data_IF_472621704200
#
_entry.id   IF_472621704200
#
_cell.length_a   1.000
_cell.length_b   1.000
_cell.length_c   1.000
_cell.angle_alpha   90.00
_cell.angle_beta   90.00
_cell.angle_gamma   90.00
#
_symmetry.space_group_name_H-M   'P 1'
#
loop_
_entity.id
_entity.type
_entity.pdbx_description
1 polymer ?
#
# COMPACT_ATOMS: atom_id res chain seq x y z
N UNK A 1 -14.19 -0.87 6.87
CA UNK A 1 -13.20 -0.93 6.08
C UNK A 1 -12.08 -0.92 6.52
N UNK A 2 -11.12 0.72 6.70
CA UNK A 2 -9.77 1.11 7.25
C UNK A 2 -9.33 0.03 8.64
N UNK A 3 -10.21 0.18 9.69
CA UNK A 3 -9.69 -0.40 10.94
C UNK A 3 -10.09 -1.54 11.03
N UNK A 4 -11.00 -2.24 10.06
CA UNK A 4 -11.16 -4.17 9.46
C UNK A 4 -9.66 -4.39 8.99
N UNK A 5 -9.40 -3.86 8.15
CA UNK A 5 -7.82 -3.94 7.40
C UNK A 5 -6.41 -4.00 8.59
N UNK A 6 -6.65 -3.06 9.08
CA UNK A 6 -5.18 -2.69 10.36
C UNK A 6 -5.75 -4.40 11.50
N UNK A 7 -6.75 -4.76 11.50
CA UNK A 7 -7.18 -5.84 12.31
C UNK A 7 -6.77 -6.61 11.79
N UNK A 8 -6.97 -7.09 10.51
CA UNK A 8 -6.62 -8.22 9.58
C UNK A 8 -4.72 -8.18 9.08
N UNK A 9 -4.18 -7.30 9.09
CA UNK A 9 -2.72 -6.86 9.10
C UNK A 9 -2.08 -7.13 10.62
N UNK A 10 -2.70 -6.48 11.69
CA UNK A 10 -2.28 -7.37 13.04
C UNK A 10 -2.31 -8.67 13.28
N UNK A 11 -3.57 -9.57 12.98
CA UNK A 11 -3.40 -10.95 12.71
C UNK A 11 -2.93 -11.08 12.11
N UNK A 12 -2.21 -11.15 11.16
CA UNK A 12 -0.99 -11.68 10.29
C UNK A 12 -0.38 -11.79 10.71
N UNK A 13 0.31 -10.44 11.01
CA UNK A 13 1.74 -10.26 11.82
C UNK A 13 1.75 -11.01 13.10
N UNK A 14 0.62 -11.14 14.14
CA UNK A 14 0.75 -11.93 15.05
C UNK A 14 1.13 -13.31 14.45
N UNK A 15 0.41 -14.05 13.42
CA UNK A 15 0.55 -15.08 12.74
C UNK A 15 -0.87 -15.99 13.64
N UNK A 16 -1.98 -15.13 13.85
CA UNK A 16 -3.31 -15.59 15.21
C UNK A 16 -4.55 -15.56 14.34
N UNK A 17 -4.51 -15.94 12.84
CA UNK A 17 -5.97 -16.25 12.22
C UNK A 17 -6.34 -17.97 12.48
N UNK A 18 -5.49 -18.85 12.93
CA UNK A 18 -6.11 -19.56 13.87
C UNK A 18 -6.61 -19.45 15.12
N UNK A 19 -6.01 -18.88 15.79
CA UNK A 19 -6.57 -18.75 17.03
C UNK A 19 -7.73 -17.95 16.75
N UNK A 20 -8.15 -16.80 16.09
CA UNK A 20 -9.00 -16.08 15.44
C UNK A 20 -10.07 -17.25 15.05
N UNK A 21 -9.81 -18.12 13.99
CA UNK A 21 -11.24 -19.69 13.80
C UNK A 21 -11.13 -20.08 15.37
N UNK A 22 -10.65 -20.19 16.29
CA UNK A 22 -11.03 -21.26 17.44
C UNK A 22 -11.78 -20.53 18.18
N UNK A 23 -11.47 -18.77 18.51
CA UNK A 23 -12.45 -18.36 19.15
C UNK A 23 -14.02 -17.55 18.62
N UNK A 24 -13.84 -17.69 17.41
CA UNK A 24 -14.82 -17.43 16.14
C UNK A 24 -15.12 -17.86 15.67
N UNK A 25 -16.11 -19.03 15.52
CA UNK A 25 -16.12 -19.97 14.50
C UNK A 25 -16.24 -19.45 12.63
N UNK A 26 -15.57 -19.87 11.95
CA UNK A 26 -15.60 -18.79 10.72
C UNK A 26 -15.24 -17.43 10.36
N UNK A 27 -14.28 -16.72 11.80
CA UNK A 27 -13.38 -15.59 11.62
C UNK A 27 -13.39 -15.00 10.72
N UNK A 28 -12.74 -15.58 9.62
CA UNK A 28 -12.19 -15.20 8.21
C UNK A 28 -13.34 -14.72 7.26
N UNK A 29 -13.52 -16.19 7.16
CA UNK A 29 -14.66 -15.95 6.29
C UNK A 29 -15.69 -14.74 6.81
N UNK A 30 -16.07 -14.85 8.10
CA UNK A 30 -17.24 -13.22 8.01
C UNK A 30 -16.56 -11.99 7.94
N UNK A 31 -15.30 -12.05 8.32
CA UNK A 31 -14.55 -10.36 8.10
C UNK A 31 -14.69 -10.07 6.65
N UNK A 32 -14.16 -11.22 5.58
CA UNK A 32 -14.03 -11.71 4.40
C UNK A 32 -15.52 -11.23 3.87
N UNK A 33 -16.67 -12.05 4.51
CA UNK A 33 -18.16 -11.39 3.44
C UNK A 33 -18.70 -9.84 4.05
N UNK A 34 -17.90 -9.74 5.17
CA UNK A 34 -18.44 -8.32 5.20
C UNK A 34 -17.71 -7.15 4.62
N UNK A 35 -16.23 -7.53 4.00
CA UNK A 35 -15.33 -6.54 3.27
C UNK A 35 -16.73 -6.91 1.63
N UNK A 36 -16.39 -8.23 1.30
CA UNK A 36 -17.17 -8.26 0.44
C UNK A 36 -18.40 -7.70 -0.16
N UNK A 37 -19.35 -7.39 1.06
CA UNK A 37 -20.82 -6.61 1.27
C UNK A 37 -20.39 -5.58 0.86
N UNK A 38 -19.19 -4.57 1.43
CA UNK A 38 -19.02 -3.41 0.75
C UNK A 38 -18.61 -2.57 -0.62
N UNK A 39 -18.66 -3.79 -1.40
CA UNK A 39 -18.42 -3.77 -2.72
C UNK A 39 -20.29 -3.58 -3.34
N UNK A 40 -19.20 -2.18 -4.22
CA UNK A 40 -20.71 -1.47 -4.91
C UNK A 40 -20.67 -2.64 -6.25
N UNK A 41 -21.61 -3.28 -7.19
CA UNK A 41 -21.83 -4.02 -7.62
C UNK A 41 -21.76 -3.52 -8.96
N UNK A 42 -22.27 -2.28 -9.16
CA UNK A 42 -22.54 -1.42 -10.26
C UNK A 42 -20.82 -1.15 -11.04
N UNK A 43 -20.10 -0.08 -9.63
CA UNK A 43 -18.36 0.39 -10.56
C UNK A 43 -17.75 -0.24 -9.77
N UNK A 44 -17.89 -1.59 -8.86
CA UNK A 44 -16.78 -2.16 -8.35
C UNK A 44 -15.94 -1.25 -7.29
N UNK A 45 -16.20 -0.29 -6.70
CA UNK A 45 -15.00 0.32 -5.90
C UNK A 45 -16.12 -0.21 -4.35
N UNK A 46 -14.90 0.20 -2.99
CA UNK A 46 -15.84 0.34 -2.20
C UNK A 46 -15.80 1.16 -0.84
N UNK A 47 -17.12 0.70 -0.23
CA UNK A 47 -17.13 1.94 0.93
C UNK A 47 -16.78 1.76 2.12
N UNK A 48 -16.16 2.85 2.46
CA UNK A 48 -15.64 2.88 3.84
C UNK A 48 -16.49 2.22 4.99
N UNK A 49 -17.72 2.50 4.95
CA UNK A 49 -18.81 1.87 6.06
C UNK A 49 -20.22 1.78 5.33
N UNK A 50 -21.50 1.79 6.25
CA UNK A 50 -22.55 1.72 5.91
C UNK A 50 -23.30 3.24 4.72
N UNK A 51 -22.22 4.19 5.34
CA UNK A 51 -22.61 5.45 4.74
C UNK A 51 -22.39 6.02 3.33
N UNK A 52 -21.68 5.06 2.33
CA UNK A 52 -21.25 4.61 1.36
C UNK A 52 -20.08 5.77 0.79
N UNK A 53 -19.42 6.17 1.70
CA UNK A 53 -17.98 7.12 1.43
C UNK A 53 -17.39 6.06 0.34
N UNK A 54 -16.48 6.50 -0.84
CA UNK A 54 -15.94 5.72 -1.47
C UNK A 54 -14.92 6.49 -2.13
N UNK A 55 -13.56 5.88 -1.79
CA UNK A 55 -11.96 6.24 -2.45
C UNK A 55 -11.46 5.15 -2.54
N UNK A 56 -10.41 5.40 -3.19
CA UNK A 56 -9.71 4.35 -3.89
C UNK A 56 -8.28 3.31 -2.81
N UNK A 57 -8.68 4.34 -1.74
CA UNK A 57 -8.32 3.54 0.01
C UNK A 57 -8.81 2.48 0.24
N UNK A 58 -10.44 2.54 0.07
CA UNK A 58 -11.24 1.75 0.92
C UNK A 58 -11.17 0.10 -0.51
N UNK A 59 -10.58 0.52 -1.75
CA UNK A 59 -10.27 -0.90 -2.72
C UNK A 59 -8.63 -1.13 -2.78
N UNK A 60 -7.79 -0.83 -2.47
CA UNK A 60 -6.98 -1.22 -1.62
C UNK A 60 -7.17 -1.76 -0.20
N UNK A 61 -7.87 -1.33 0.48
CA UNK A 61 -7.96 -1.83 1.63
C UNK A 61 -8.48 -3.31 1.63
N UNK A 62 -9.44 -3.70 0.89
CA UNK A 62 -10.51 -4.31 0.56
C UNK A 62 -9.04 -5.37 -0.22
N UNK A 63 -8.87 -5.49 -0.96
CA UNK A 63 -7.37 -6.28 -1.67
C UNK A 63 -6.60 -6.56 -0.46
N UNK A 64 -5.98 -5.50 0.37
CA UNK A 64 -4.96 -5.91 0.79
C UNK A 64 -5.49 -6.92 1.77
N UNK A 65 -6.66 -6.44 2.61
CA UNK A 65 -6.99 -7.66 3.79
C UNK A 65 -7.63 -8.96 3.59
N UNK A 66 -8.42 -9.21 1.94
CA UNK A 66 -8.96 -10.08 1.56
C UNK A 66 -8.21 -11.24 0.56
N UNK A 67 -6.61 -10.05 0.46
CA UNK A 67 -5.45 -10.97 -0.59
C UNK A 67 -4.97 -11.91 1.07
N UNK A 68 -4.27 -11.23 2.23
CA UNK A 68 -4.05 -11.94 3.41
C UNK A 68 -4.28 -12.84 3.92
N UNK A 69 -5.95 -12.58 4.11
CA UNK A 69 -6.63 -14.04 4.29
C UNK A 69 -7.05 -15.27 3.29
N UNK A 70 -6.37 -15.04 1.99
CA UNK A 70 -6.54 -16.09 0.79
C UNK A 70 -8.29 -15.66 0.38
N UNK A 71 -8.90 -14.80 0.74
CA UNK A 71 -10.56 -14.74 0.10
C UNK A 71 -10.55 -13.53 -0.65
N UNK A 72 -9.68 -13.36 -1.92
CA UNK A 72 -9.93 -12.36 -2.92
C UNK A 72 -11.29 -12.13 -3.76
N UNK A 73 -11.28 -13.90 -3.93
CA UNK A 73 -12.60 -14.68 -4.55
C UNK A 73 -13.76 -14.35 -4.21
N UNK A 74 -13.78 -13.42 -3.11
CA UNK A 74 -15.26 -12.99 -2.52
C UNK A 74 -15.86 -11.72 -3.26
N UNK A 75 -14.76 -11.20 -4.39
CA UNK A 75 -15.26 -9.92 -4.61
C UNK A 75 -15.00 -9.86 -5.99
N UNK A 76 -15.42 -8.88 -6.47
CA UNK A 76 -15.29 -8.80 -8.43
C UNK A 76 -14.09 -8.17 -8.59
N UNK A 77 -13.03 -8.90 -8.94
CA UNK A 77 -11.73 -7.81 -8.75
C UNK A 77 -11.70 -7.42 -10.42
N UNK A 78 -12.16 -7.69 -11.49
CA UNK A 78 -12.10 -7.02 -12.98
C UNK A 78 -12.54 -5.62 -12.98
N UNK A 79 -13.89 -5.73 -11.88
CA UNK A 79 -14.39 -4.28 -11.79
C UNK A 79 -13.97 -3.29 -10.88
N UNK A 80 -13.52 -3.51 -9.57
CA UNK A 80 -12.40 -2.93 -9.18
C UNK A 80 -10.91 -2.45 -10.00
N UNK A 81 -10.49 -3.29 -10.96
CA UNK A 81 -9.51 -3.02 -11.63
C UNK A 81 -9.94 -2.00 -12.68
N UNK A 82 -11.04 -2.18 -13.49
CA UNK A 82 -11.93 -0.83 -14.11
C UNK A 82 -12.05 0.55 -13.80
N UNK A 83 -12.46 0.13 -12.29
CA UNK A 83 -13.00 1.45 -12.00
C UNK A 83 -11.08 1.96 -11.80
N UNK A 84 -10.31 1.53 -11.10
CA UNK A 84 -8.77 1.76 -11.17
C UNK A 84 -8.33 2.47 -12.03
N UNK A 85 -8.23 1.87 -13.52
CA UNK A 85 -7.77 2.32 -14.63
C UNK A 85 -9.11 3.77 -15.09
N UNK A 86 -10.17 3.95 -14.77
CA UNK A 86 -11.10 5.49 -14.59
C UNK A 86 -10.37 6.59 -13.98
N UNK A 87 -9.39 6.08 -12.81
CA UNK A 87 -8.91 7.24 -12.09
C UNK A 87 -7.54 7.34 -12.36
N UNK A 88 -6.69 7.08 -13.52
CA UNK A 88 -5.63 7.33 -14.21
C UNK A 88 -5.84 8.48 -14.82
N UNK A 89 -4.94 9.80 -14.41
CA UNK A 89 -4.26 10.84 -15.09
C UNK A 89 -3.57 11.02 -16.14
N UNK A 90 -4.01 12.26 -16.93
CA UNK A 90 -2.73 12.43 -18.17
C UNK A 90 -1.39 12.33 -17.65
N UNK A 91 -1.04 12.58 -16.38
CA UNK A 91 0.39 12.85 -16.24
C UNK A 91 0.76 11.53 -15.36
N UNK A 92 -0.44 10.22 -15.64
CA UNK A 92 0.39 9.20 -15.41
C UNK A 92 0.33 8.72 -13.64
N UNK A 93 -0.73 9.94 -12.98
CA UNK A 93 -0.89 9.32 -11.39
C UNK A 93 -2.33 9.14 -11.75
N UNK A 94 -2.60 8.83 -10.15
CA UNK A 94 -3.89 8.44 -9.59
C UNK A 94 -4.57 9.45 -8.75
N UNK A 95 -6.02 9.67 -8.96
CA UNK A 95 -7.02 10.34 -7.91
C UNK A 95 -7.61 9.69 -6.83
N UNK A 96 -7.91 10.43 -6.12
CA UNK A 96 -9.00 9.32 -5.22
C UNK A 96 -10.72 8.89 -5.67
N UNK A 97 -10.72 9.40 -7.33
CA UNK A 97 -11.67 8.76 -8.05
C UNK A 97 -11.42 9.63 -9.23
N UNK A 98 -12.20 9.01 -10.45
CA UNK A 98 -11.84 9.63 -11.40
C UNK A 98 -11.92 11.37 -11.89
N UNK A 99 -10.92 11.96 -12.80
CA UNK A 99 -10.68 13.23 -12.54
C UNK A 99 -10.32 13.41 -11.64
N UNK A 100 -10.22 13.23 -10.53
CA UNK A 100 -9.39 13.97 -9.31
C UNK A 100 -7.63 13.87 -8.96
N UNK A 101 -7.40 14.89 -8.91
CA UNK A 101 -5.78 15.68 -8.74
C UNK A 101 -5.01 13.97 -8.66
N UNK A 102 -3.55 13.85 -9.11
CA UNK A 102 -2.93 13.21 -8.92
C UNK A 102 -2.71 13.40 -7.49
N UNK A 103 -2.53 12.42 -6.47
CA UNK A 103 -2.01 12.81 -5.38
C UNK A 103 -1.08 11.00 -4.82
N UNK A 104 0.14 10.90 -4.44
CA UNK A 104 1.23 9.96 -3.82
C UNK A 104 0.38 8.78 -3.15
N UNK A 105 -0.62 9.13 -2.11
CA UNK A 105 -1.26 8.47 -1.33
C UNK A 105 -2.23 7.50 -2.15
N UNK A 106 -3.12 7.87 -3.72
CA UNK A 106 -3.34 7.92 -4.25
C UNK A 106 -3.01 6.78 -4.87
N UNK A 107 -2.04 7.14 -5.78
CA UNK A 107 -0.90 6.54 -6.57
C UNK A 107 -1.17 4.87 -5.57
N UNK A 108 -0.29 5.13 -4.62
CA UNK A 108 0.00 4.04 -3.67
C UNK A 108 -1.29 2.84 -3.35
N UNK A 109 -2.40 3.30 -2.83
CA UNK A 109 -3.28 2.53 -3.13
C UNK A 109 -4.15 1.77 -4.49
N UNK A 110 -3.80 2.66 -5.56
CA UNK A 110 -4.17 2.19 -6.82
C UNK A 110 -2.84 1.30 -7.46
N UNK A 111 -2.11 1.52 -7.40
CA UNK A 111 -0.56 0.51 -7.59
C UNK A 111 -0.57 -0.94 -6.94
N UNK A 112 -1.23 -0.23 -5.77
CA UNK A 112 -0.84 -1.66 -4.77
C UNK A 112 -2.20 -2.76 -4.75
N UNK A 113 -3.39 -1.99 -5.23
CA UNK A 113 -4.80 -2.59 -5.50
C UNK A 113 -4.04 -3.62 -7.07
N UNK A 114 -3.73 -2.96 -7.78
CA UNK A 114 -3.27 -3.77 -9.23
C UNK A 114 -2.24 -4.58 -9.16
N UNK A 115 -0.62 -4.15 -8.34
CA UNK A 115 -0.12 -5.43 -7.57
C UNK A 115 -0.74 -6.61 -6.87
N UNK A 116 -1.79 -6.84 -6.18
CA UNK A 116 -2.46 -7.60 -6.16
C UNK A 116 -3.56 -8.26 -6.78
N UNK A 117 -3.65 -7.42 -7.82
CA UNK A 117 -4.47 -7.96 -8.53
C UNK A 117 -3.94 -8.83 -9.92
N UNK A 118 -2.29 -8.78 -9.80
CA UNK A 118 -1.32 -9.22 -10.90
C UNK A 118 -1.94 -8.68 -12.51
N UNK A 119 -2.19 -7.16 -12.18
CA UNK A 119 -2.67 -6.06 -13.30
C UNK A 119 -1.28 -4.56 -13.33
N UNK A 120 -0.50 -5.42 -13.10
CA UNK A 120 0.72 -3.94 -13.02
C UNK A 120 0.72 -3.77 -14.69
N UNK A 121 0.45 -4.80 -15.26
CA UNK A 121 0.64 -4.45 -17.31
C UNK A 121 -0.31 -3.57 -17.17
N UNK A 122 -1.29 -2.62 -16.92
CA UNK A 122 -1.95 -1.31 -16.83
C UNK A 122 -1.29 -0.11 -16.78
N UNK A 123 -0.49 -0.21 -15.91
CA UNK A 123 0.19 1.27 -15.39
C UNK A 123 0.99 1.70 -16.66
N UNK A 124 1.13 2.94 -16.85
CA UNK A 124 2.09 3.64 -17.45
C UNK A 124 3.34 3.74 -16.44
N UNK A 125 4.31 2.61 -16.31
CA UNK A 125 4.98 2.43 -15.32
C UNK A 125 6.30 3.63 -15.46
N UNK A 126 6.61 4.08 -17.07
CA UNK A 126 8.18 5.11 -16.97
C UNK A 126 7.35 6.26 -16.61
N UNK A 127 6.07 6.88 -17.04
CA UNK A 127 5.39 7.99 -16.90
C UNK A 127 5.07 8.45 -15.28
N UNK A 128 4.25 7.09 -14.85
CA UNK A 128 4.52 7.16 -13.27
C UNK A 128 5.42 7.56 -12.58
N UNK A 129 6.82 6.66 -13.31
CA UNK A 129 8.03 6.26 -12.15
C UNK A 129 8.44 8.15 -12.10
N UNK A 130 8.60 8.78 -13.65
CA UNK A 130 8.68 9.96 -13.54
C UNK A 130 8.03 10.99 -12.85
N UNK A 131 6.57 11.00 -13.04
CA UNK A 131 5.88 11.86 -11.82
C UNK A 131 6.08 11.48 -10.34
N UNK A 132 6.44 10.38 -10.19
CA UNK A 132 6.89 10.27 -8.37
C UNK A 132 8.50 10.41 -8.16
N UNK A 133 9.39 10.33 -8.97
CA UNK A 133 10.35 10.74 -9.15
C UNK A 133 10.54 12.05 -8.65
N UNK A 134 9.49 13.10 -9.59
CA UNK A 134 9.33 14.79 -9.55
C UNK A 134 8.90 14.95 -7.66
N UNK A 135 8.58 14.20 -6.81
CA UNK A 135 8.15 14.55 -5.95
C UNK A 135 8.90 14.63 -4.60
N UNK A 136 10.88 14.06 -5.17
CA UNK A 136 12.10 14.81 -3.93
C UNK A 136 12.03 15.79 -4.48
N UNK A 137 12.46 16.54 -3.20
CA UNK A 137 12.54 18.01 -2.91
C UNK A 137 14.21 18.14 -3.08
N UNK A 138 14.85 19.34 -2.55
CA UNK A 138 16.32 19.69 -2.67
C UNK A 138 16.55 19.22 -1.32
N UNK A 139 15.75 19.23 -0.41
CA UNK A 139 16.10 18.80 1.09
C UNK A 139 16.30 17.22 0.94
N UNK A 140 15.65 16.77 0.45
CA UNK A 140 15.56 15.18 0.42
C UNK A 140 14.64 14.38 0.63
N UNK A 141 13.59 15.12 1.09
CA UNK A 141 11.72 14.88 1.90
C UNK A 141 10.86 14.83 0.39
N UNK A 142 10.42 14.24 0.39
CA UNK A 142 9.22 13.45 -0.74
C UNK A 142 7.82 13.93 -0.29
N UNK A 143 7.37 15.36 -1.30
CA UNK A 143 5.81 15.66 -1.29
C UNK A 143 5.00 14.66 -1.73
N UNK A 144 3.05 14.91 -1.62
CA UNK A 144 2.28 14.45 -1.93
C UNK A 144 2.23 14.67 -3.42
N UNK A 145 1.82 15.95 -3.83
CA UNK A 145 1.77 16.36 -4.99
C UNK A 145 2.46 17.36 -5.34
N UNK A 146 2.93 18.16 -6.44
CA UNK A 146 3.83 18.83 -7.45
C UNK A 146 3.52 20.44 -6.30
N UNK A 147 4.30 20.94 -6.33
CA UNK A 147 4.15 23.03 -5.41
C UNK A 147 3.94 22.52 -4.18
N UNK A 148 3.78 21.28 -3.29
CA UNK A 148 3.70 21.22 -1.70
C UNK A 148 5.01 20.81 -1.28
N UNK A 149 5.31 21.15 0.30
CA UNK A 149 6.05 20.63 1.56
C UNK A 149 6.42 19.27 1.40
N UNK A 150 7.11 18.82 1.65
CA UNK A 150 7.46 17.11 2.32
C UNK A 150 7.11 17.07 3.18
N UNK A 151 6.71 15.25 3.16
CA UNK A 151 6.45 14.88 4.71
C UNK A 151 7.12 13.48 4.46
N UNK A 152 7.18 13.34 5.86
CA UNK A 152 8.14 11.79 6.30
C UNK A 152 6.87 10.59 5.49
N UNK A 153 5.60 10.91 5.35
CA UNK A 153 5.13 9.66 5.22
C UNK A 153 4.87 9.44 3.48
N UNK A 154 5.36 10.80 2.71
CA UNK A 154 5.50 10.09 1.88
C UNK A 154 6.94 9.33 1.23
N UNK A 155 7.17 9.60 2.31
CA UNK A 155 9.08 8.15 2.05
C UNK A 155 8.79 6.73 2.24
N UNK A 156 7.16 6.50 2.67
CA UNK A 156 6.72 5.41 2.17
C UNK A 156 5.49 5.63 1.20
N UNK A 157 5.11 6.12 0.75
CA UNK A 157 3.32 6.32 -0.56
C UNK A 157 4.48 6.16 -1.61
N UNK A 158 5.45 7.46 -1.81
CA UNK A 158 6.26 7.61 -3.30
C UNK A 158 7.21 6.12 -3.42
N UNK A 159 7.96 6.05 -1.91
CA UNK A 159 8.95 4.45 -2.40
C UNK A 159 7.99 3.49 -2.63
N UNK A 160 7.37 3.10 -1.71
CA UNK A 160 6.23 1.88 -2.23
C UNK A 160 6.03 1.71 -3.18
N UNK A 161 5.40 2.49 -3.79
CA UNK A 161 4.87 3.02 -5.71
C UNK A 161 5.88 2.85 -6.35
N UNK A 162 7.09 2.83 -6.27
CA UNK A 162 8.39 3.20 -7.16
C UNK A 162 9.13 1.60 -6.72
N UNK A 163 8.66 1.29 -5.58
CA UNK A 163 9.36 -0.40 -5.52
C UNK A 163 8.67 -1.50 -6.34
N UNK A 164 7.21 -0.91 -6.06
CA UNK A 164 5.77 -2.04 -7.08
C UNK A 164 6.82 -1.77 -8.17
N UNK A 165 6.97 -0.84 -9.21
CA UNK A 165 7.69 -0.45 -10.40
C UNK A 165 9.00 -0.73 -10.57
N UNK A 166 9.79 -1.59 -9.96
CA UNK A 166 11.46 -1.68 -9.69
C UNK A 166 11.86 -0.51 -10.23
N UNK A 167 11.73 0.79 -9.37
CA UNK A 167 11.84 1.97 -9.80
C UNK A 167 12.98 3.07 -8.64
N UNK A 168 12.82 2.04 -7.23
CA UNK A 168 13.44 2.62 -6.24
C UNK A 168 15.09 3.44 -6.54
N UNK A 169 15.51 2.84 -7.41
CA UNK A 169 17.11 4.01 -8.13
C UNK A 169 17.07 5.60 -8.80
N UNK A 170 15.26 5.55 -9.06
CA UNK A 170 15.25 6.82 -9.54
C UNK A 170 15.03 8.07 -8.54
N UNK A 171 15.07 7.61 -6.77
CA UNK A 171 15.15 8.96 -5.98
C UNK A 171 16.61 8.88 -5.51
N UNK A 172 17.38 9.75 -4.79
CA UNK A 172 18.51 9.59 -3.90
C UNK A 172 17.96 9.28 -2.70
N UNK A 173 18.69 8.29 -2.45
CA UNK A 173 18.49 7.53 -0.94
C UNK A 173 19.14 7.93 -0.22
N UNK A 174 20.17 8.20 -0.32
CA UNK A 174 21.19 9.30 0.75
C UNK A 174 20.92 10.43 1.10
N UNK A 175 20.06 11.52 0.41
CA UNK A 175 18.96 12.41 1.13
C UNK A 175 17.77 12.29 1.46
N UNK A 176 17.28 10.92 0.83
CA UNK A 176 15.90 10.71 1.59
C UNK A 176 16.14 10.36 3.25
N UNK A 177 17.13 9.35 3.04
CA UNK A 177 17.78 8.73 4.63
C UNK A 177 18.15 9.82 5.31
N UNK A 178 18.68 10.52 4.85
CA UNK A 178 19.20 12.11 5.96
C UNK A 178 17.85 12.57 6.07
N UNK A 179 16.76 13.44 5.19
CA UNK A 179 15.60 13.96 6.13
C UNK A 179 14.66 12.91 6.46
N UNK A 180 14.46 11.72 6.41
CA UNK A 180 13.85 10.86 7.61
C UNK A 180 14.28 10.79 9.06
N UNK A 181 15.59 10.66 8.37
CA UNK A 181 16.32 10.77 10.18
C UNK A 181 16.65 12.00 11.31
N UNK A 182 16.10 13.19 10.23
CA UNK A 182 16.04 14.86 10.67
C UNK A 182 14.74 15.04 11.24
N UNK A 183 13.72 14.08 11.33
CA UNK A 183 12.22 13.92 11.50
C UNK A 183 12.01 13.06 13.00
N UNK A 184 13.69 12.25 13.30
CA UNK A 184 13.45 11.75 14.69
C UNK A 184 13.63 12.60 15.81
N UNK A 185 12.89 11.85 16.97
CA UNK A 185 12.86 12.32 18.18
C UNK A 185 14.11 11.77 18.66
N UNK A 186 15.30 12.32 18.87
CA UNK A 186 16.58 11.69 19.48
C UNK A 186 16.38 11.24 20.99
N UNK A 187 15.63 12.41 21.44
CA UNK A 187 15.42 11.98 23.42
C UNK A 187 14.04 11.01 23.55
N UNK A 188 13.12 11.09 23.04
CA UNK A 188 11.60 10.23 23.31
C UNK A 188 11.50 9.30 22.49
N UNK A 189 12.69 8.88 21.16
CA UNK A 189 12.05 8.33 20.32
C UNK A 189 10.91 8.82 19.37
N UNK A 190 11.02 7.90 17.70
CA UNK A 190 9.49 7.88 17.39
C UNK A 190 10.24 9.77 16.14
N UNK A 191 9.04 9.03 14.98
CA UNK A 191 9.31 10.22 13.90
C UNK A 191 7.84 11.00 13.33
N UNK A 192 8.39 12.42 13.49
CA UNK A 192 7.28 13.20 13.12
C UNK A 192 7.15 13.71 11.16
N UNK A 193 6.13 14.17 10.83
CA UNK A 193 5.80 14.75 9.62
C UNK A 193 7.31 15.35 9.16
N UNK A 194 8.01 16.56 9.87
CA UNK A 194 8.67 17.31 9.53
C UNK A 194 9.66 17.49 11.00
N UNK A 195 11.18 18.07 10.30
CA UNK A 195 11.76 18.14 11.59
C UNK A 195 11.45 19.04 12.25
N UNK A 196 11.56 18.96 13.62
CA UNK A 196 10.72 19.69 15.06
C UNK A 196 9.64 19.51 15.15
N UNK A 197 8.65 19.01 14.39
CA UNK A 197 7.21 18.92 14.32
C UNK A 197 7.29 17.83 15.86
N UNK A 198 5.64 17.17 16.40
CA UNK A 198 5.58 16.53 17.50
C UNK A 198 5.49 15.03 16.61
N UNK A 199 6.25 14.34 17.12
CA UNK A 199 6.56 12.70 16.65
C UNK A 199 4.70 12.05 16.80
N UNK A 200 4.79 11.13 16.41
CA UNK A 200 3.42 10.09 16.34
C UNK A 200 3.62 8.78 15.56
N UNK A 201 3.17 8.30 16.00
CA UNK A 201 2.70 6.38 15.50
C UNK A 201 2.74 6.22 13.69
N UNK A 202 2.01 7.25 13.41
CA UNK A 202 1.76 7.39 11.87
C UNK A 202 2.96 7.50 11.24
N UNK A 203 3.56 8.59 11.34
CA UNK A 203 5.01 9.26 10.89
C UNK A 203 6.41 7.89 10.95
N UNK A 204 6.03 7.34 12.35
CA UNK A 204 7.13 6.26 12.84
C UNK A 204 7.03 5.06 12.15
N UNK A 205 6.18 4.35 11.74
CA UNK A 205 5.46 3.59 10.75
C UNK A 205 6.07 3.93 9.22
N UNK A 206 6.19 5.25 8.68
CA UNK A 206 6.31 4.94 7.63
C UNK A 206 7.69 5.60 7.12
N UNK A 207 8.35 6.48 8.46
CA UNK A 207 9.86 6.52 8.53
C UNK A 207 10.27 5.03 8.65
N UNK A 208 10.19 4.24 9.61
CA UNK A 208 10.48 3.26 9.43
C UNK A 208 10.76 1.88 8.06
N UNK A 209 9.52 1.75 7.31
CA UNK A 209 9.33 1.73 5.93
C UNK A 209 9.89 1.90 5.03
N UNK A 210 9.81 3.90 5.05
CA UNK A 210 10.91 4.08 4.01
C UNK A 210 12.12 3.74 3.90
N UNK A 211 13.12 3.71 4.92
CA UNK A 211 14.34 3.78 5.67
C UNK A 211 14.59 1.71 5.15
N UNK A 212 13.71 1.35 5.41
CA UNK A 212 14.09 -0.73 5.21
C UNK A 212 13.77 -0.67 3.62
N UNK A 213 13.23 0.43 2.78
CA UNK A 213 13.23 0.35 1.62
C UNK A 213 14.31 0.78 0.81
N UNK A 214 15.28 1.68 1.56
CA UNK A 214 15.96 1.83 1.28
C UNK A 214 17.49 1.34 1.94
N UNK A 215 17.22 -0.33 2.35
CA UNK A 215 18.19 -1.04 3.16
C UNK A 215 19.20 -0.40 4.03
N UNK A 216 18.38 0.68 4.91
CA UNK A 216 19.00 1.28 5.92
C UNK A 216 19.36 -0.05 7.43
N UNK A 217 20.17 -0.28 7.68
CA UNK A 217 21.08 -0.90 8.23
C UNK A 217 20.31 -1.22 9.64
N UNK A 218 20.00 -2.57 10.06
CA UNK A 218 18.84 -2.74 11.19
C UNK A 218 17.54 -3.01 11.56
N UNK A 219 17.33 -2.67 9.81
CA UNK A 219 15.59 -2.52 9.71
C UNK A 219 15.50 -4.10 8.73
N UNK A 220 14.28 -4.63 9.36
CA UNK A 220 13.60 -5.63 8.64
C UNK A 220 13.14 -5.21 6.83
N UNK A 221 13.20 -6.24 6.02
CA UNK A 221 12.93 -5.98 4.91
C UNK A 221 11.01 -6.05 4.62
N UNK A 222 10.58 -4.57 4.17
CA UNK A 222 9.18 -4.12 4.53
C UNK A 222 8.76 -4.74 2.94
N UNK A 223 7.65 -5.01 3.29
CA UNK A 223 6.61 -6.04 1.67
C UNK A 223 5.88 -4.75 1.41
N UNK A 224 6.66 -3.81 0.06
CA UNK A 224 6.29 -2.47 -0.75
C UNK A 224 4.34 -2.43 -1.06
N UNK A 225 3.65 -3.54 -0.73
CA UNK A 225 2.53 -3.88 -1.40
C UNK A 225 1.42 -3.39 0.16
N UNK A 226 2.03 -4.37 0.90
CA UNK A 226 1.12 -4.58 2.36
C UNK A 226 1.64 -3.61 3.68
N UNK A 227 3.04 -2.55 3.53
CA UNK A 227 3.33 -2.11 4.63
C UNK A 227 3.71 -2.73 6.08
N UNK A 228 4.28 -4.15 5.76
CA UNK A 228 4.61 -5.25 6.83
C UNK A 228 6.03 -6.48 6.24
N UNK A 229 6.50 -6.75 7.23
CA UNK A 229 7.60 -7.45 7.42
C UNK A 229 7.56 -8.01 6.35
N UNK A 230 8.38 -8.78 5.29
CA UNK A 230 7.92 -10.02 4.15
C UNK A 230 7.92 -10.94 4.73
N UNK A 231 8.47 -11.37 5.93
CA UNK A 231 8.68 -12.66 6.87
C UNK A 231 7.08 -13.36 7.02
N UNK A 232 6.29 -12.23 6.99
CA UNK A 232 4.86 -12.01 7.17
C UNK A 232 3.86 -12.16 5.95
N UNK A 233 3.98 -11.13 5.26
CA UNK A 233 3.21 -11.84 3.66
C UNK A 233 4.02 -12.75 2.86
N UNK A 234 4.89 -13.26 3.15
CA UNK A 234 5.73 -14.67 2.14
C UNK A 234 4.79 -15.81 3.63
N UNK A 235 4.15 -15.90 4.28
CA UNK A 235 3.25 -16.71 5.06
C UNK A 235 2.05 -16.55 4.50
N UNK A 236 1.56 -15.40 4.98
CA UNK A 236 0.23 -15.22 4.35
C UNK A 236 -0.06 -15.98 2.94
N UNK A 237 1.05 -15.58 2.10
CA UNK A 237 0.82 -14.93 0.51
C UNK A 237 1.27 -16.40 -0.21
N UNK A 238 2.54 -17.08 0.25
CA UNK A 238 3.08 -18.00 0.03
C UNK A 238 2.50 -19.22 -0.55
N UNK A 239 1.18 -19.69 0.19
CA UNK A 239 0.40 -21.39 -0.16
C UNK A 239 0.18 -20.84 -1.47
N UNK A 240 0.26 -20.16 -2.60
CA UNK A 240 -0.79 -20.25 -3.96
C UNK A 240 -0.08 -20.38 -5.01
N UNK A 241 1.33 -20.39 -4.80
CA UNK A 241 2.19 -20.44 -6.21
C UNK A 241 2.98 -21.84 -6.39
N UNK A 242 2.06 -23.07 -6.60
CA UNK A 242 1.98 -24.17 -6.83
C UNK A 242 1.10 -24.69 -7.67
N UNK A 243 0.94 -24.43 -8.81
CA UNK A 243 0.01 -24.49 -9.66
C UNK A 243 0.30 -23.80 -11.33
N UNK A 244 1.43 -24.03 -12.04
CA UNK A 244 1.81 -23.53 -13.42
C UNK A 244 3.15 -24.02 -13.83
N UNK A 245 3.53 -24.76 -13.93
CA UNK A 245 4.82 -25.28 -14.86
C UNK A 245 4.49 -26.50 -15.75
N UNK A 246 4.74 -25.86 -16.67
CA UNK A 246 4.80 -26.47 -18.27
C UNK A 246 5.09 -28.03 -18.14
N UNK A 247 4.38 -28.54 -18.81
CA UNK A 247 4.41 -30.20 -19.32
C UNK A 247 4.95 -29.58 -20.78
N UNK A 248 6.59 -29.75 -20.59
CA UNK A 248 7.55 -30.20 -21.64
C UNK A 248 7.19 -31.68 -21.98
N UNK A 249 6.74 -31.75 -23.33
CA UNK A 249 6.44 -33.06 -23.56
C UNK A 249 7.04 -33.19 -24.77
N UNK A 250 8.34 -33.97 -25.15
CA UNK A 250 9.28 -34.64 -26.36
C UNK A 250 8.88 -34.51 -27.54
#
# INVERSE_FOLDING_TARGET
>A
MLYTVSGVQILATLDAFDELEQRVKGGRTKIGQYIAALQDPVTGTFAGDEWGEQDTRFLYGAFNALSLMGLLHLVDVDKAVRYIQSCANFDGGYGTSPRAESHAGQIFTCVGALTIAGRLDLVNQDKLGAWLSERQLKNGGLNGRPEKKEDVCYSWWVMSSLAMLSKLHWIDGDKLSEFILQCQDPEGGGFADRPGDMVDVFHTVFALAGLSLLNYPGLEEVDPVYCMPKSVTKRCLGRSVAGGRAQGGT
#
